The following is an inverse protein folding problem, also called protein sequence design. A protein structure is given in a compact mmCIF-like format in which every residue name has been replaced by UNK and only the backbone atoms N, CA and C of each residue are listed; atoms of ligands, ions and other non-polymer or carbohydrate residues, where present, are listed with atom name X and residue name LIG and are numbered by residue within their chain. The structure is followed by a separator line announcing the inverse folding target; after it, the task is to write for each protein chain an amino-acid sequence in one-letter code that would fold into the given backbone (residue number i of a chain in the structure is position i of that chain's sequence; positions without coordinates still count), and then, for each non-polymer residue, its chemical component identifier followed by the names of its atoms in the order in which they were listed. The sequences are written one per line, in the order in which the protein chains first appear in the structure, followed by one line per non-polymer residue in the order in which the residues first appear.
data_IF_037555826776
#
_entry.id   IF_037555826776
#
_cell.length_a   1.000
_cell.length_b   1.000
_cell.length_c   1.000
_cell.angle_alpha   90.00
_cell.angle_beta   90.00
_cell.angle_gamma   90.00
#
_symmetry.space_group_name_H-M   'P 1'
#
loop_
_entity.id
_entity.type
_entity.pdbx_description
1 polymer ?
#
# COMPACT_ATOMS: atom_id res chain seq x y z
N UNK A 1 -18.09 28.27 -17.11
CA UNK A 1 -17.42 27.51 -16.12
C UNK A 1 -16.93 26.26 -16.28
N UNK A 2 -18.23 25.21 -17.47
CA UNK A 2 -18.36 23.90 -17.43
C UNK A 2 -17.59 23.02 -18.19
N UNK A 3 -17.45 24.09 -19.19
CA UNK A 3 -16.40 23.40 -20.36
C UNK A 3 -14.91 22.61 -20.25
N UNK A 4 -14.18 23.29 -19.44
CA UNK A 4 -13.06 22.41 -18.91
C UNK A 4 -13.16 21.40 -18.22
N UNK A 5 -14.26 21.20 -17.14
CA UNK A 5 -14.40 20.20 -15.94
C UNK A 5 -14.23 18.93 -17.27
N UNK A 6 -14.92 18.63 -18.37
CA UNK A 6 -14.79 17.37 -18.74
C UNK A 6 -13.12 17.35 -19.91
N UNK A 7 -12.50 17.84 -19.71
CA UNK A 7 -11.19 17.60 -20.45
C UNK A 7 -10.40 16.80 -19.75
N UNK A 8 -10.66 16.54 -18.21
CA UNK A 8 -9.70 15.47 -17.34
C UNK A 8 -10.14 14.01 -17.21
N UNK A 9 -11.76 13.57 -17.90
CA UNK A 9 -12.00 12.56 -17.55
C UNK A 9 -11.38 11.34 -18.56
N UNK A 10 -11.22 11.46 -19.48
CA UNK A 10 -10.93 10.84 -20.72
C UNK A 10 -10.02 10.66 -21.19
N UNK A 11 -8.22 10.87 -20.16
CA UNK A 11 -7.16 10.99 -19.88
C UNK A 11 -7.15 9.21 -19.53
N UNK A 12 -8.21 8.76 -18.60
CA UNK A 12 -7.01 7.83 -17.91
C UNK A 12 -7.66 6.65 -18.37
N UNK A 13 -8.16 6.37 -20.06
CA UNK A 13 -8.10 5.33 -20.63
C UNK A 13 -6.89 4.76 -21.32
N UNK A 14 -6.37 3.81 -20.36
CA UNK A 14 -5.19 2.88 -21.63
C UNK A 14 -3.75 3.19 -20.87
N UNK A 15 -3.33 3.51 -20.21
CA UNK A 15 -2.11 2.84 -19.51
C UNK A 15 -2.01 1.43 -19.22
N UNK A 16 -2.19 0.19 -19.53
CA UNK A 16 -2.22 -1.07 -18.72
C UNK A 16 -0.64 -1.05 -18.94
N UNK A 17 -0.05 -0.83 -17.80
CA UNK A 17 1.08 -0.93 -17.77
C UNK A 17 1.50 -2.43 -17.47
N UNK A 18 2.78 -3.39 -18.44
CA UNK A 18 3.01 -4.14 -18.15
C UNK A 18 3.77 -4.58 -16.52
N UNK A 19 2.61 -5.00 -16.03
CA UNK A 19 2.92 -5.02 -14.33
C UNK A 19 3.75 -6.62 -14.09
N UNK A 20 4.02 -7.66 -14.88
CA UNK A 20 4.24 -8.73 -14.71
C UNK A 20 5.96 -8.60 -14.70
N UNK A 21 6.88 -8.56 -13.65
CA UNK A 21 8.12 -9.14 -12.91
C UNK A 21 8.84 -7.43 -12.48
N UNK A 22 7.69 -6.66 -11.91
CA UNK A 22 8.65 -5.79 -11.26
C UNK A 22 9.00 -6.30 -10.12
N UNK A 23 10.07 -5.79 -9.16
CA UNK A 23 10.17 -5.96 -7.51
C UNK A 23 9.28 -4.91 -6.92
N UNK A 24 9.15 -5.53 -5.67
CA UNK A 24 8.05 -4.74 -4.79
C UNK A 24 6.37 -5.31 -5.00
N UNK A 25 6.19 -6.43 -5.79
CA UNK A 25 5.24 -6.75 -6.16
C UNK A 25 3.84 -7.17 -5.52
N UNK A 26 4.42 -7.43 -4.07
CA UNK A 26 3.21 -7.44 -2.91
C UNK A 26 3.00 -5.74 -2.85
N UNK A 27 3.60 -5.24 -2.62
CA UNK A 27 2.92 -3.69 -3.27
C UNK A 27 1.60 -2.94 -3.37
N UNK A 28 1.45 -3.96 -4.32
CA UNK A 28 -0.28 -3.84 -5.13
C UNK A 28 -1.51 -4.73 -4.64
N UNK A 29 -0.60 -5.54 -3.48
CA UNK A 29 -2.14 -5.81 -2.27
C UNK A 29 -2.96 -5.02 -1.91
N UNK A 30 -3.72 -5.37 -1.22
CA UNK A 30 -4.87 -4.83 -0.87
C UNK A 30 -4.23 -4.17 0.85
N UNK A 31 -4.42 -3.48 1.73
CA UNK A 31 -4.24 -3.27 2.80
C UNK A 31 -4.90 -3.49 3.90
N UNK A 32 -6.06 -3.68 4.87
CA UNK A 32 -7.08 -3.75 5.19
C UNK A 32 -8.15 -4.59 4.70
N UNK A 33 -8.65 -5.27 5.61
CA UNK A 33 -9.57 -6.49 4.93
C UNK A 33 -11.04 -5.18 4.64
N UNK A 34 -10.89 -4.39 5.34
CA UNK A 34 -11.84 -2.96 4.36
C UNK A 34 -11.63 -2.73 2.92
N UNK A 35 -10.41 -2.78 3.10
CA UNK A 35 -9.55 -2.36 1.59
C UNK A 35 -10.21 -3.45 0.65
N UNK A 36 -9.81 -4.64 0.88
CA UNK A 36 -9.85 -5.84 0.06
C UNK A 36 -10.82 -6.16 -0.14
N UNK A 37 -12.18 -5.79 0.65
CA UNK A 37 -13.52 -6.03 0.30
C UNK A 37 -14.25 -4.91 -0.29
N UNK A 38 -13.45 -4.10 -0.50
CA UNK A 38 -13.94 -2.94 -1.97
C UNK A 38 -13.15 -2.74 -2.76
N UNK A 39 -12.59 -4.34 -3.47
CA UNK A 39 -11.96 -4.51 -4.12
C UNK A 39 -10.27 -3.51 -4.03
N UNK A 40 -9.98 -3.06 -3.06
CA UNK A 40 -8.66 -2.58 -2.80
C UNK A 40 -8.81 -0.80 -3.15
N UNK A 41 -9.64 -0.15 -3.55
CA UNK A 41 -9.79 1.03 -4.55
C UNK A 41 -10.04 2.18 -3.18
N UNK A 42 -9.07 2.60 -2.78
CA UNK A 42 -8.44 3.29 -1.63
C UNK A 42 -7.53 4.48 -2.06
N UNK A 43 -8.24 5.11 -3.19
CA UNK A 43 -7.13 6.47 -3.94
C UNK A 43 -7.77 7.33 -3.22
N UNK A 44 -9.00 7.29 -3.39
CA UNK A 44 -10.62 8.80 -2.56
C UNK A 44 -10.84 8.62 -1.51
N UNK A 45 -11.04 7.08 -0.93
CA UNK A 45 -11.39 6.88 0.71
C UNK A 45 -9.88 6.93 1.26
N UNK A 46 -10.00 7.41 2.50
CA UNK A 46 -9.20 7.41 3.59
C UNK A 46 -9.10 6.14 4.44
N UNK A 47 -8.78 5.27 4.45
CA UNK A 47 -8.34 3.92 5.11
C UNK A 47 -7.70 4.43 6.54
N UNK A 48 -8.18 5.32 7.71
CA UNK A 48 -7.42 5.81 8.78
C UNK A 48 -6.46 4.84 8.99
N UNK A 49 -6.39 3.48 9.11
CA UNK A 49 -5.14 2.60 9.50
C UNK A 49 -4.21 2.78 8.96
N UNK A 50 -4.28 2.83 7.58
CA UNK A 50 -2.93 2.42 6.24
C UNK A 50 -3.33 3.33 5.67
N UNK A 51 -3.68 4.84 6.00
CA UNK A 51 -3.65 6.24 4.74
C UNK A 51 -2.76 6.13 4.57
N UNK A 52 -1.43 6.04 4.54
CA UNK A 52 -0.11 6.14 4.09
C UNK A 52 -0.05 5.44 2.70
N UNK A 53 -0.48 4.18 3.02
CA UNK A 53 -0.26 3.04 1.88
C UNK A 53 -1.10 3.41 0.43
N UNK A 54 -2.02 3.88 0.49
CA UNK A 54 -2.87 4.02 -0.95
C UNK A 54 -2.65 5.38 -1.12
N UNK A 55 -2.57 6.33 -0.27
CA UNK A 55 -2.41 8.12 -0.91
C UNK A 55 -1.79 8.56 0.17
N UNK A 56 -0.85 8.61 -0.16
CA UNK A 56 -0.24 9.66 0.99
C UNK A 56 -0.84 10.95 1.69
N UNK A 57 -1.00 11.65 0.50
CA UNK A 57 -2.14 12.90 0.85
C UNK A 57 -3.07 12.68 1.66
N UNK A 58 -3.74 11.55 2.12
CA UNK A 58 -4.55 11.22 2.94
C UNK A 58 -4.27 11.41 4.59
N UNK A 59 -3.17 11.28 4.98
CA UNK A 59 -2.51 11.30 5.95
C UNK A 59 -3.03 13.02 6.65
N UNK A 60 -2.89 14.01 5.94
CA UNK A 60 -3.36 15.44 6.49
C UNK A 60 -4.68 15.33 6.89
N UNK A 61 -5.40 14.48 6.32
CA UNK A 61 -7.20 14.49 6.78
C UNK A 61 -7.43 13.88 7.85
N UNK A 62 -6.29 13.06 8.00
CA UNK A 62 -6.64 12.37 10.27
C UNK A 62 -6.32 13.19 10.90
N UNK A 63 -8.08 13.45 12.23
CA UNK A 63 -8.61 13.83 13.05
C UNK A 63 -7.97 13.52 14.05
N UNK A 64 -6.84 12.34 14.18
CA UNK A 64 -6.48 11.40 15.36
C UNK A 64 -5.64 10.70 14.83
N UNK A 65 -4.85 10.37 16.20
CA UNK A 65 -4.00 8.85 15.70
C UNK A 65 -4.42 8.26 15.83
N UNK A 66 -3.94 7.32 14.49
CA UNK A 66 -4.30 5.70 14.18
C UNK A 66 -3.24 5.14 13.80
N UNK A 67 -3.67 3.71 14.42
CA UNK A 67 -2.70 2.68 14.47
C UNK A 67 -3.48 1.47 13.74
N UNK A 68 -2.70 1.03 12.75
CA UNK A 68 -3.22 -0.17 12.31
C UNK A 68 -2.30 -1.29 11.95
N UNK A 69 -3.35 -2.84 11.95
CA UNK A 69 -2.56 -3.93 11.72
C UNK A 69 -3.43 -4.59 10.77
N UNK A 70 -2.43 -5.71 10.07
CA UNK A 70 -3.55 -6.49 9.29
C UNK A 70 -2.79 -7.72 8.59
N UNK A 71 -3.11 -8.78 8.26
CA UNK A 71 -2.88 -10.22 8.10
C UNK A 71 -3.53 -11.05 7.33
N UNK A 72 -2.97 -11.44 6.52
CA UNK A 72 -3.48 -11.94 5.17
C UNK A 72 -2.87 -13.30 4.97
N UNK A 73 -3.48 -14.52 4.93
CA UNK A 73 -3.19 -15.60 4.84
C UNK A 73 -3.59 -15.79 3.56
N UNK A 74 -2.62 -16.28 2.86
CA UNK A 74 -2.64 -16.55 1.48
C UNK A 74 -2.52 -18.19 0.66
N UNK A 75 -2.76 -18.55 -0.17
CA UNK A 75 -2.66 -19.46 -0.66
C UNK A 75 -1.07 -20.29 -0.66
N UNK A 76 -0.92 -21.71 -0.66
CA UNK A 76 0.79 -22.30 -0.59
C UNK A 76 2.02 -21.16 0.32
N UNK A 77 1.29 -21.09 1.53
CA UNK A 77 1.96 -20.59 2.82
C UNK A 77 2.17 -19.49 2.79
N UNK A 78 1.98 -19.08 1.91
CA UNK A 78 2.23 -17.39 1.40
C UNK A 78 1.60 -16.53 2.85
N UNK A 79 2.07 -15.60 3.13
CA UNK A 79 1.38 -14.56 4.23
C UNK A 79 2.01 -12.90 3.47
N UNK A 80 0.83 -12.26 3.66
CA UNK A 80 1.16 -10.36 3.57
C UNK A 80 0.71 -10.24 5.54
N UNK A 81 1.86 -9.11 5.82
CA UNK A 81 1.33 -8.25 7.04
C UNK A 81 1.86 -6.78 7.03
N UNK A 82 1.13 -6.16 7.81
CA UNK A 82 0.58 -4.72 7.49
C UNK A 82 0.72 -4.59 8.70
N UNK A 83 1.16 -3.26 9.18
CA UNK A 83 1.89 -2.44 10.42
C UNK A 83 1.73 -1.15 10.07
N UNK A 84 0.96 -0.01 10.93
CA UNK A 84 1.28 1.29 10.54
C UNK A 84 0.43 2.23 11.59
N UNK A 85 1.00 3.22 11.97
CA UNK A 85 1.25 4.26 13.00
C UNK A 85 1.25 5.95 11.70
N UNK A 86 -0.23 6.27 12.19
CA UNK A 86 -0.19 7.65 11.19
C UNK A 86 -0.77 8.68 12.19
N UNK A 87 -1.10 10.06 12.12
CA UNK A 87 -1.06 11.10 12.80
C UNK A 87 -1.64 12.07 11.63
N UNK A 88 -2.87 12.92 12.06
CA UNK A 88 -2.83 14.21 11.52
C UNK A 88 -1.75 15.01 12.72
N UNK A 89 -1.15 16.11 11.86
CA UNK A 89 -0.25 17.40 12.84
C UNK A 89 -1.31 18.73 12.21
N UNK A 90 -1.56 19.09 13.68
CA UNK A 90 -2.33 20.27 13.74
C UNK A 90 -1.07 21.58 13.34
N UNK A 91 -1.94 22.54 12.32
CA UNK A 91 -3.14 22.62 11.66
C UNK A 91 -3.52 21.95 10.47
N UNK A 92 -2.60 21.80 9.32
CA UNK A 92 -3.01 21.06 8.02
C UNK A 92 -1.92 19.91 7.86
N UNK A 93 -1.48 19.34 8.49
CA UNK A 93 -0.49 18.71 8.51
C UNK A 93 -0.37 17.12 8.31
N UNK A 94 0.28 16.08 8.39
CA UNK A 94 0.05 15.06 8.28
C UNK A 94 1.06 13.81 8.21
N UNK A 95 1.22 13.12 8.99
CA UNK A 95 2.86 11.89 9.38
C UNK A 95 1.80 10.51 8.90
N UNK A 96 2.77 9.69 8.51
CA UNK A 96 2.72 8.81 9.07
C UNK A 96 4.00 7.21 8.62
N UNK A 97 3.92 6.34 9.30
CA UNK A 97 4.88 5.31 8.57
C UNK A 97 3.88 3.97 9.09
N UNK A 98 4.66 3.07 8.03
CA UNK A 98 4.12 1.73 7.33
C UNK A 98 5.16 0.83 7.62
N UNK A 99 5.06 -0.65 8.19
CA UNK A 99 5.77 -1.37 7.35
C UNK A 99 4.75 -2.49 6.72
N UNK A 100 5.50 -2.92 6.10
CA UNK A 100 4.72 -4.51 5.08
C UNK A 100 5.54 -5.81 4.82
N UNK A 101 4.89 -6.92 4.82
CA UNK A 101 5.85 -8.08 4.81
C UNK A 101 5.33 -8.80 4.36
N UNK A 102 6.18 -9.57 3.25
CA UNK A 102 5.43 -10.45 2.14
C UNK A 102 6.87 -11.46 2.17
N UNK A 103 5.90 -12.68 2.58
CA UNK A 103 6.40 -13.51 2.47
C UNK A 103 6.42 -15.16 2.28
N UNK A 104 6.90 -16.42 2.05
CA UNK A 104 5.92 -17.31 1.95
C UNK A 104 7.48 -18.52 2.55
N UNK A 105 6.82 -19.77 3.19
CA UNK A 105 7.58 -20.65 3.95
C UNK A 105 7.51 -21.67 3.39
N UNK A 106 7.74 -23.10 3.64
CA UNK A 106 8.03 -24.51 3.85
C UNK A 106 7.97 -24.38 1.54
N UNK A 107 8.58 -23.77 0.89
CA UNK A 107 9.03 -23.93 -0.37
C UNK A 107 9.61 -25.47 -0.65
N UNK A 108 9.44 -26.31 -1.13
CA UNK A 108 10.04 -27.66 -1.39
C UNK A 108 11.24 -27.99 -2.56
N UNK A 109 12.29 -27.25 -1.87
CA UNK A 109 13.53 -27.34 -3.27
C UNK A 109 13.43 -28.80 -4.06
N UNK A 110 13.74 -28.45 -5.00
CA UNK A 110 14.43 -29.75 -5.91
C UNK A 110 15.63 -29.14 -6.76
N UNK A 111 16.39 -30.20 -6.67
CA UNK A 111 17.58 -30.45 -8.47
C UNK A 111 16.69 -30.53 -9.30
N UNK A 112 17.69 -30.13 -10.53
CA UNK A 112 17.25 -30.60 -11.85
C UNK A 112 16.77 -31.95 -12.82
N UNK A 113 17.32 -32.83 -11.30
CA UNK A 113 16.37 -34.12 -11.57
C UNK A 113 15.37 -34.72 -11.15
N UNK A 114 14.93 -33.74 -10.27
CA UNK A 114 13.59 -33.65 -9.63
C UNK A 114 13.65 -34.07 -7.85
N UNK A 115 14.73 -34.51 -7.49
CA UNK A 115 14.91 -34.66 -6.27
C UNK A 115 14.57 -33.77 -5.04
N UNK A 116 14.07 -34.37 -4.04
CA UNK A 116 13.74 -33.39 -2.56
C UNK A 116 14.71 -32.75 -2.34
N UNK A 117 15.37 -31.55 -1.89
CA UNK A 117 16.20 -30.65 -1.65
C UNK A 117 15.68 -30.57 -0.81
N UNK A 118 16.86 -29.20 0.24
CA UNK A 118 16.17 -28.08 1.20
C UNK A 118 14.87 -27.43 1.09
N UNK A 119 14.17 -27.30 2.63
CA UNK A 119 13.17 -26.38 2.38
C UNK A 119 13.12 -25.10 2.95
N UNK A 120 12.89 -24.40 1.63
CA UNK A 120 13.36 -23.02 1.23
C UNK A 120 12.10 -21.86 2.08
N UNK A 121 12.57 -20.67 2.59
CA UNK A 121 11.61 -19.97 2.65
C UNK A 121 12.20 -18.20 1.98
N UNK A 122 11.08 -17.42 1.56
CA UNK A 122 11.40 -16.04 1.52
C UNK A 122 10.87 -15.12 2.05
N UNK A 123 11.48 -13.90 2.13
CA UNK A 123 10.75 -12.63 2.54
C UNK A 123 11.04 -11.42 1.89
N UNK A 124 9.96 -10.17 1.76
CA UNK A 124 10.53 -9.02 1.15
C UNK A 124 9.74 -8.01 2.35
N UNK A 125 10.70 -7.22 2.69
CA UNK A 125 9.62 -6.06 3.70
C UNK A 125 10.36 -4.86 2.79
N UNK A 126 9.08 -4.07 3.62
CA UNK A 126 8.61 -2.38 3.12
C UNK A 126 8.47 -1.61 4.05
N UNK A 127 9.07 -0.49 4.23
CA UNK A 127 8.72 0.75 5.48
C UNK A 127 8.62 1.77 4.09
N UNK A 128 7.48 2.60 4.63
CA UNK A 128 6.54 3.93 3.71
C UNK A 128 7.03 4.54 5.04
N UNK A 129 7.66 5.78 4.61
CA UNK A 129 7.14 6.93 5.30
C UNK A 129 6.50 8.06 4.38
N UNK A 130 5.97 8.54 5.48
CA UNK A 130 4.44 9.12 4.84
C UNK A 130 4.70 10.81 5.09
N UNK A 131 4.60 12.21 4.43
CA UNK A 131 4.35 13.21 4.97
C UNK A 131 3.12 13.80 3.99
N UNK A 132 2.25 14.46 4.80
CA UNK A 132 1.09 15.55 3.58
C UNK A 132 0.68 16.63 4.55
N UNK A 133 0.95 17.61 3.12
CA UNK A 133 0.00 19.15 3.67
C UNK A 133 -1.11 19.14 2.89
N UNK A 134 -2.36 19.76 3.74
CA UNK A 134 -3.23 20.58 3.33
C UNK A 134 -3.15 21.57 3.34
N UNK A 135 -3.19 21.81 1.65
CA UNK A 135 -3.13 23.30 0.39
C UNK A 135 -4.60 24.41 0.73
N UNK A 136 -5.39 23.50 0.92
CA UNK A 136 -6.95 24.16 0.90
C UNK A 136 -7.63 23.41 1.65
N UNK A 137 -8.78 24.01 2.34
CA UNK A 137 -10.02 22.83 3.06
C UNK A 137 -10.17 21.26 2.78
N UNK A 138 -10.17 21.22 1.30
CA UNK A 138 -10.64 20.35 0.22
C UNK A 138 -9.00 19.59 -0.35
N UNK A 139 -7.81 20.16 -0.67
CA UNK A 139 -6.78 19.73 -1.22
C UNK A 139 -6.03 19.46 -0.33
N UNK A 140 -5.22 18.20 -0.47
CA UNK A 140 -3.65 18.36 -0.15
C UNK A 140 -2.92 17.40 -0.99
N UNK A 141 -1.21 17.44 -0.68
CA UNK A 141 -0.31 16.88 -1.47
C UNK A 141 0.50 16.02 -0.71
N UNK A 142 0.76 15.00 -0.88
CA UNK A 142 1.64 14.24 -0.29
C UNK A 142 2.30 13.82 -0.69
N UNK A 143 3.44 12.90 -0.38
CA UNK A 143 4.94 12.44 -0.64
C UNK A 143 4.65 10.80 0.48
N UNK A 144 5.54 10.06 -0.26
CA UNK A 144 5.95 8.87 0.44
C UNK A 144 7.49 8.85 -0.40
N UNK A 145 7.89 8.10 1.08
CA UNK A 145 9.60 7.27 0.74
C UNK A 145 9.12 5.89 0.94
N UNK A 146 9.30 4.74 0.04
CA UNK A 146 9.45 3.55 0.28
C UNK A 146 11.17 3.02 0.57
N UNK A 147 11.12 2.22 1.52
CA UNK A 147 12.48 1.40 1.40
C UNK A 147 12.32 0.07 1.59
N UNK A 148 12.18 -0.68 0.57
CA UNK A 148 12.54 -2.38 0.32
C UNK A 148 13.92 -3.21 0.45
N UNK A 149 13.76 -3.79 1.25
CA UNK A 149 14.72 -4.64 1.74
C UNK A 149 13.80 -6.50 1.40
#
# INVERSE_FOLDING_TARGET
MYKYLIIIITSSLSISADYASYSGSFLRMGTSARSLAMGSGFTAEIDQGFSAYHNPASVAFLNKRQLGFSYHALNLDRRLMMSSISTGLPPTAGLGVAWVSSGVDNIQGRSTAGYKTQILSTSEDAIFISFAQRITPWLALGINVKILS
#
